data_IF_853322348978
#
_entry.id   IF_853322348978
#
_cell.length_a   1.000
_cell.length_b   1.000
_cell.length_c   1.000
_cell.angle_alpha   90.00
_cell.angle_beta   90.00
_cell.angle_gamma   90.00
#
_symmetry.space_group_name_H-M   'P 1'
#
loop_
_entity.id
_entity.type
_entity.pdbx_description
1 polymer ?
#
# COMPACT_ATOMS: atom_id res chain seq x y z
N UNK A 1 33.17 6.63 12.71
CA UNK A 1 32.31 7.53 13.19
C UNK A 1 31.20 6.37 14.02
N UNK A 2 31.31 6.30 15.37
CA UNK A 2 30.23 5.88 16.22
C UNK A 2 28.79 6.96 15.72
N UNK A 3 27.69 5.55 15.19
CA UNK A 3 26.46 5.90 14.66
C UNK A 3 26.33 6.34 16.32
N UNK A 4 25.73 7.49 16.68
CA UNK A 4 24.97 7.75 17.95
C UNK A 4 23.54 6.97 18.17
N UNK A 5 23.46 5.85 18.87
CA UNK A 5 21.90 5.40 18.90
C UNK A 5 20.73 6.62 19.41
N UNK A 6 20.13 6.31 18.89
CA UNK A 6 18.80 7.17 19.18
C UNK A 6 18.11 7.09 20.30
N UNK A 7 17.91 7.47 21.41
CA UNK A 7 17.12 7.61 22.45
C UNK A 7 15.82 6.84 22.31
N UNK A 8 15.59 6.01 22.99
CA UNK A 8 13.84 5.27 22.96
C UNK A 8 12.73 6.13 23.05
N UNK A 9 11.95 6.42 22.79
CA UNK A 9 11.37 7.17 23.08
C UNK A 9 9.93 6.34 23.98
N UNK A 10 9.97 7.15 25.09
CA UNK A 10 8.55 6.76 26.07
C UNK A 10 7.64 6.53 24.59
N UNK A 11 6.71 5.86 24.81
CA UNK A 11 5.27 5.34 24.15
C UNK A 11 4.46 7.00 23.93
N UNK A 12 4.49 8.14 23.52
CA UNK A 12 3.56 8.98 23.35
C UNK A 12 2.01 7.96 22.88
N UNK A 13 1.61 7.73 23.99
CA UNK A 13 0.05 7.31 23.23
C UNK A 13 -0.68 8.41 23.03
N UNK A 14 -1.25 8.55 21.86
CA UNK A 14 -1.67 9.58 21.17
C UNK A 14 -2.82 9.04 21.13
N UNK A 15 -4.11 9.77 22.02
CA UNK A 15 -5.20 9.63 22.10
C UNK A 15 -5.60 9.94 20.89
N UNK A 16 -5.76 9.38 19.97
CA UNK A 16 -6.47 9.63 18.72
C UNK A 16 -8.08 9.39 19.54
N UNK A 17 -8.39 10.38 19.42
CA UNK A 17 -10.53 10.48 18.96
C UNK A 17 -11.17 9.36 18.00
N UNK A 18 -11.49 8.25 17.92
CA UNK A 18 -11.66 7.40 16.96
C UNK A 18 -13.99 7.79 17.42
N UNK A 19 -14.20 8.20 16.18
CA UNK A 19 -15.70 7.97 15.96
C UNK A 19 -16.09 6.47 16.15
N UNK A 20 -17.17 6.11 17.29
CA UNK A 20 -17.21 4.79 17.21
C UNK A 20 -18.95 4.67 17.16
N UNK A 21 -19.28 3.37 16.48
CA UNK A 21 -20.81 2.90 16.52
C UNK A 21 -21.37 3.02 17.75
N UNK A 22 -22.49 3.65 17.91
CA UNK A 22 -23.20 2.87 19.31
C UNK A 22 -23.88 1.74 19.27
N UNK A 23 -24.39 1.17 18.02
CA UNK A 23 -25.16 0.11 18.08
C UNK A 23 -23.87 -1.20 17.70
N UNK A 24 -22.85 -0.96 16.48
CA UNK A 24 -22.02 -1.91 16.96
C UNK A 24 -20.51 -0.95 16.97
N UNK A 25 -19.71 -1.43 18.21
CA UNK A 25 -18.56 -0.92 18.69
C UNK A 25 -16.91 -1.18 17.81
N UNK A 26 -16.97 -2.59 17.00
CA UNK A 26 -16.08 -2.84 16.54
C UNK A 26 -16.46 -2.42 14.97
N UNK A 27 -17.27 -2.02 14.39
CA UNK A 27 -17.08 -1.21 12.99
C UNK A 27 -16.33 -0.43 13.31
N UNK A 28 -15.28 -0.34 12.25
CA UNK A 28 -14.79 0.98 11.93
C UNK A 28 -15.45 2.30 10.95
N UNK A 29 -15.39 3.39 11.28
CA UNK A 29 -15.55 4.50 10.64
C UNK A 29 -14.79 4.74 9.56
N UNK A 30 -15.33 4.89 8.26
CA UNK A 30 -14.74 4.97 6.93
C UNK A 30 -15.06 6.53 6.73
N UNK A 31 -14.02 7.44 6.35
CA UNK A 31 -14.61 8.42 5.73
C UNK A 31 -13.46 8.46 4.08
N UNK A 32 -14.09 8.77 3.07
CA UNK A 32 -12.69 8.69 2.09
C UNK A 32 -13.93 9.33 0.63
N UNK A 33 -12.85 10.98 0.59
CA UNK A 33 -12.81 11.69 -0.41
C UNK A 33 -14.32 11.06 -1.78
N UNK A 34 -14.91 11.64 -1.62
CA UNK A 34 -16.47 11.53 -2.51
C UNK A 34 -16.52 9.75 -2.67
N UNK A 35 -17.03 9.36 -1.36
CA UNK A 35 -17.78 8.38 -1.06
C UNK A 35 -18.64 8.89 0.38
N UNK A 36 -19.76 7.91 0.66
CA UNK A 36 -20.50 7.77 1.82
C UNK A 36 -20.04 7.61 2.98
N UNK A 37 -20.18 8.24 3.81
CA UNK A 37 -19.11 8.38 5.23
C UNK A 37 -20.44 7.31 6.03
N UNK A 38 -19.50 5.99 6.53
CA UNK A 38 -20.25 5.03 7.21
C UNK A 38 -19.64 4.03 7.90
N UNK A 39 -20.09 3.48 8.87
CA UNK A 39 -19.54 2.47 10.09
C UNK A 39 -19.33 1.49 9.19
N UNK A 40 -18.46 0.34 9.09
CA UNK A 40 -18.01 -0.59 8.23
C UNK A 40 -16.81 -1.59 8.12
N UNK A 41 -17.08 -2.92 7.63
CA UNK A 41 -15.90 -3.66 7.94
C UNK A 41 -15.33 -3.67 6.50
N UNK A 42 -14.25 -4.14 6.08
CA UNK A 42 -12.99 -4.59 5.22
C UNK A 42 -12.97 -5.41 4.99
N UNK A 43 -13.40 -6.53 3.99
CA UNK A 43 -13.35 -7.83 3.14
C UNK A 43 -11.89 -8.06 3.06
N UNK A 44 -10.55 -8.32 3.36
CA UNK A 44 -9.50 -8.58 2.08
C UNK A 44 -9.49 -9.53 1.57
N UNK A 45 -9.15 -9.93 0.38
CA UNK A 45 -9.45 -11.05 0.20
C UNK A 45 -7.97 -11.51 -0.91
N UNK A 46 -7.67 -12.95 -0.97
CA UNK A 46 -6.78 -13.31 -2.18
C UNK A 46 -7.43 -14.26 -2.85
N UNK A 47 -6.75 -14.28 -4.28
CA UNK A 47 -7.27 -15.40 -5.00
C UNK A 47 -6.44 -15.72 -5.61
N UNK A 48 -6.20 -17.27 -6.03
CA UNK A 48 -5.10 -18.02 -7.21
C UNK A 48 -5.69 -16.99 -8.67
N UNK A 49 -4.78 -17.20 -9.32
CA UNK A 49 -4.57 -16.58 -10.87
C UNK A 49 -5.40 -17.10 -11.40
N UNK A 50 -5.36 -18.79 -11.54
CA UNK A 50 -5.32 -19.89 -12.93
C UNK A 50 -6.76 -19.79 -12.31
N UNK A 51 -7.95 -20.20 -11.09
CA UNK A 51 -9.19 -20.32 -11.42
C UNK A 51 -9.76 -19.29 -10.65
N UNK A 52 -9.47 -18.01 -9.89
CA UNK A 52 -10.11 -17.19 -9.20
C UNK A 52 -10.31 -17.98 -7.72
N UNK A 53 -10.17 -18.65 -7.68
CA UNK A 53 -10.28 -19.90 -6.22
C UNK A 53 -10.03 -18.79 -4.69
N UNK A 54 -10.70 -18.67 -4.12
CA UNK A 54 -10.29 -17.42 -3.03
C UNK A 54 -9.56 -18.24 -2.04
N UNK A 55 -8.35 -18.09 -1.93
CA UNK A 55 -7.38 -18.39 -1.38
C UNK A 55 -7.37 -17.86 0.75
N UNK A 56 -7.96 -16.94 0.70
CA UNK A 56 -7.70 -15.85 1.93
C UNK A 56 -8.77 -15.23 1.91
N UNK A 57 -9.64 -14.74 2.86
CA UNK A 57 -10.58 -13.74 3.18
C UNK A 57 -10.39 -13.36 4.59
N UNK A 58 -10.50 -12.27 4.95
CA UNK A 58 -10.28 -11.67 6.66
C UNK A 58 -10.89 -10.32 6.60
N UNK A 59 -11.53 -9.98 7.86
CA UNK A 59 -12.23 -8.82 8.41
C UNK A 59 -11.20 -7.80 8.73
N UNK A 60 -11.63 -6.78 8.25
CA UNK A 60 -10.82 -5.86 9.47
C UNK A 60 -12.16 -4.36 9.29
N UNK A 61 -11.99 -4.06 10.81
CA UNK A 61 -13.10 -2.56 11.04
C UNK A 61 -12.15 -1.56 9.68
N UNK A 62 -13.27 -0.52 9.34
CA UNK A 62 -13.42 0.30 8.40
C UNK A 62 -12.27 1.62 8.60
N UNK A 63 -12.19 1.63 9.65
CA UNK A 63 -10.98 2.37 9.99
C UNK A 63 -9.25 1.86 9.67
N UNK A 64 -9.53 0.73 9.40
CA UNK A 64 -7.61 0.22 9.09
C UNK A 64 -7.80 0.05 7.61
N UNK A 65 -6.20 0.61 7.76
CA UNK A 65 -5.93 0.73 5.98
C UNK A 65 -5.45 -0.75 5.60
N UNK A 66 -6.00 -1.06 4.16
CA UNK A 66 -5.61 -2.42 3.16
C UNK A 66 -4.68 -2.90 3.77
N UNK A 67 -3.45 -1.71 3.44
CA UNK A 67 -1.86 -2.49 3.85
C UNK A 67 -1.13 -3.26 5.15
N UNK A 68 -2.15 -2.51 5.95
CA UNK A 68 -1.57 -2.87 7.30
C UNK A 68 -1.89 -4.74 7.48
N UNK A 69 -3.05 -5.43 7.00
CA UNK A 69 -2.98 -6.58 7.23
C UNK A 69 -2.01 -7.29 6.05
N UNK A 70 -1.77 -7.25 4.79
CA UNK A 70 -1.99 -7.58 4.38
C UNK A 70 -0.57 -8.53 3.89
N UNK A 71 1.01 -8.12 4.59
CA UNK A 71 1.67 -9.28 5.02
C UNK A 71 1.53 -10.72 5.78
N UNK A 72 0.97 -9.83 6.87
CA UNK A 72 0.65 -11.65 7.69
C UNK A 72 -0.43 -11.77 7.29
N UNK A 73 -1.17 -11.70 6.57
CA UNK A 73 -2.08 -12.39 5.43
C UNK A 73 -1.65 -13.06 4.44
N UNK A 74 -0.63 -12.89 3.88
CA UNK A 74 0.40 -13.68 2.98
C UNK A 74 0.90 -14.90 3.41
N UNK A 75 1.68 -14.55 4.57
CA UNK A 75 2.22 -15.01 5.33
C UNK A 75 1.30 -16.47 6.28
N UNK A 76 0.16 -16.31 6.56
CA UNK A 76 -0.94 -17.02 6.80
C UNK A 76 -0.80 -17.58 5.59
N UNK A 77 -1.34 -17.56 4.38
CA UNK A 77 -1.64 -18.45 3.29
C UNK A 77 -0.89 -19.23 2.77
N UNK A 78 0.75 -18.87 3.09
CA UNK A 78 1.73 -19.80 2.78
C UNK A 78 1.86 -20.53 3.75
N UNK A 79 1.94 -20.74 5.11
CA UNK A 79 2.10 -21.39 5.92
C UNK A 79 0.58 -22.31 6.09
N UNK A 80 -0.23 -22.07 5.68
CA UNK A 80 -1.70 -22.94 6.03
C UNK A 80 -1.69 -23.87 4.85
N UNK A 81 -1.24 -23.63 3.26
CA UNK A 81 -1.46 -24.37 2.58
C UNK A 81 -0.22 -25.04 1.49
N UNK A 82 0.79 -24.74 2.39
CA UNK A 82 2.48 -24.89 1.85
C UNK A 82 2.48 -24.40 0.78
N UNK A 83 2.01 -23.22 0.14
CA UNK A 83 2.48 -22.31 -1.27
C UNK A 83 4.00 -21.80 -1.46
N UNK A 84 3.82 -22.24 -2.20
CA UNK A 84 4.80 -21.69 -3.31
C UNK A 84 4.59 -20.61 -4.11
N UNK A 85 4.69 -19.25 -3.55
CA UNK A 85 4.18 -18.12 -4.33
C UNK A 85 5.70 -17.17 -4.85
N UNK A 86 4.78 -17.28 -6.14
CA UNK A 86 6.62 -16.61 -7.19
C UNK A 86 6.21 -15.13 -7.14
N UNK A 87 4.76 -15.12 -7.11
CA UNK A 87 4.23 -13.60 -7.57
C UNK A 87 2.88 -13.27 -7.08
N UNK A 88 3.02 -11.88 -6.80
CA UNK A 88 1.87 -11.25 -6.25
C UNK A 88 1.37 -9.95 -7.17
N UNK A 89 -0.47 -9.85 -7.46
CA UNK A 89 -0.77 -8.80 -7.89
C UNK A 89 -1.46 -7.66 -7.25
N UNK A 90 -1.24 -6.53 -6.66
CA UNK A 90 -1.90 -6.15 -5.61
C UNK A 90 -2.54 -4.17 -6.42
N UNK A 91 -3.83 -4.00 -5.86
CA UNK A 91 -4.17 -2.68 -6.03
C UNK A 91 -2.93 -1.10 -5.60
N UNK A 92 -3.38 -0.02 -6.21
CA UNK A 92 -2.46 0.88 -5.89
C UNK A 92 -2.57 1.58 -4.06
N UNK A 93 -3.54 0.95 -3.72
CA UNK A 93 -3.50 1.18 -2.18
C UNK A 93 -2.61 0.33 -1.31
N UNK A 94 -1.64 -0.71 -1.90
CA UNK A 94 -1.04 -1.42 -1.41
C UNK A 94 0.58 -1.02 -1.63
N UNK A 95 1.11 -0.19 -2.64
CA UNK A 95 1.89 0.42 -2.83
C UNK A 95 2.83 1.26 -1.96
N UNK A 96 3.29 0.82 -0.83
CA UNK A 96 4.21 1.09 0.51
C UNK A 96 5.65 0.80 0.28
N UNK A 97 6.47 1.11 0.74
CA UNK A 97 7.65 1.16 1.01
C UNK A 97 7.91 -0.65 2.06
N UNK A 98 6.99 -0.53 3.17
CA UNK A 98 6.83 -1.67 4.32
C UNK A 98 6.75 -3.40 3.43
N UNK A 99 5.86 -3.06 2.48
CA UNK A 99 5.37 -4.28 1.53
C UNK A 99 5.91 -4.30 0.69
N UNK A 100 6.64 -3.43 -0.42
CA UNK A 100 7.42 -3.45 -1.07
C UNK A 100 8.86 -4.65 -0.79
N UNK A 101 9.34 -3.97 0.57
CA UNK A 101 10.14 -4.65 1.32
C UNK A 101 9.87 -5.54 1.52
N UNK A 102 8.61 -5.76 2.38
CA UNK A 102 8.58 -7.26 2.39
C UNK A 102 8.02 -8.56 1.82
N UNK A 103 7.77 -8.27 0.55
CA UNK A 103 7.49 -8.62 -0.72
C UNK A 103 9.27 -9.17 -0.95
N UNK A 104 10.42 -8.18 -1.35
CA UNK A 104 11.35 -8.43 -1.43
C UNK A 104 11.84 -9.68 -0.58
N UNK A 105 11.51 -8.89 0.85
CA UNK A 105 12.73 -10.46 1.75
C UNK A 105 11.72 -11.73 1.47
N UNK A 106 11.14 -11.79 0.81
CA UNK A 106 10.66 -13.30 0.67
C UNK A 106 10.61 -13.75 -0.32
N UNK A 107 11.49 -12.86 -1.71
CA UNK A 107 11.81 -13.32 -3.19
C UNK A 107 10.67 -13.38 -3.59
N UNK A 108 9.21 -13.04 -3.73
CA UNK A 108 8.26 -12.75 -4.27
C UNK A 108 7.81 -11.68 -5.10
N UNK A 109 8.13 -12.26 -6.91
CA UNK A 109 7.81 -11.21 -7.26
C UNK A 109 6.63 -10.62 -7.38
N UNK A 110 6.41 -8.93 -7.39
CA UNK A 110 5.39 -7.66 -6.58
C UNK A 110 5.14 -7.47 -7.68
N UNK A 111 4.11 -7.03 -7.75
CA UNK A 111 3.18 -6.10 -9.08
C UNK A 111 2.10 -5.65 -8.75
N UNK A 112 2.30 -4.14 -8.46
CA UNK A 112 1.36 -3.57 -7.98
C UNK A 112 0.99 -2.13 -8.52
N UNK A 113 0.11 -1.74 -8.64
CA UNK A 113 -0.55 -0.88 -9.39
C UNK A 113 -0.27 0.60 -9.22
N UNK A 114 0.01 1.62 -9.70
CA UNK A 114 0.49 2.89 -9.24
C UNK A 114 -0.74 3.86 -9.71
N UNK A 115 -0.58 4.47 -8.46
CA UNK A 115 -1.33 5.76 -8.37
C UNK A 115 -0.60 6.64 -8.92
N UNK A 116 -1.02 7.76 -9.72
CA UNK A 116 -0.04 9.05 -10.36
C UNK A 116 -0.70 9.73 -9.02
N UNK A 117 0.75 10.30 -8.73
CA UNK A 117 0.73 11.55 -7.82
C UNK A 117 1.05 12.79 -8.09
N UNK A 118 -0.18 13.70 -8.08
CA UNK A 118 -0.80 14.78 -8.84
C UNK A 118 0.58 15.96 -7.53
N UNK A 119 2.02 16.21 -8.04
CA UNK A 119 2.33 17.49 -7.79
C UNK A 119 1.98 18.35 -6.90
N UNK A 120 2.13 19.28 -6.18
CA UNK A 120 1.90 20.43 -5.51
C UNK A 120 1.87 21.36 -6.85
N UNK A 121 1.07 21.55 -7.14
CA UNK A 121 0.71 23.16 -7.99
C UNK A 121 1.61 24.21 -8.35
N UNK A 122 2.18 24.33 -9.03
CA UNK A 122 3.26 25.49 -9.06
C UNK A 122 4.66 25.18 -8.27
N UNK A 123 5.01 24.13 -7.42
CA UNK A 123 6.23 23.16 -7.21
C UNK A 123 7.06 22.51 -8.24
N UNK A 124 8.18 22.22 -8.30
CA UNK A 124 8.67 21.41 -9.00
C UNK A 124 8.80 19.91 -8.12
N UNK A 125 8.16 18.93 -9.11
CA UNK A 125 7.71 17.67 -8.64
C UNK A 125 9.18 16.97 -8.17
N UNK A 126 9.47 15.92 -7.29
CA UNK A 126 10.16 15.35 -7.27
C UNK A 126 11.21 14.69 -8.07
N UNK A 127 10.67 14.18 -9.11
CA UNK A 127 11.14 13.52 -10.85
C UNK A 127 12.12 14.43 -10.84
N UNK A 128 12.24 15.74 -10.65
CA UNK A 128 12.86 17.20 -11.38
C UNK A 128 14.17 16.81 -10.61
N UNK A 129 14.36 16.36 -9.33
CA UNK A 129 15.78 16.42 -8.86
C UNK A 129 16.23 14.78 -8.80
N UNK A 130 17.39 14.68 -9.25
CA UNK A 130 18.24 13.80 -9.66
C UNK A 130 18.76 13.28 -8.08
N UNK A 131 18.85 11.87 -7.97
CA UNK A 131 19.31 11.58 -7.05
C UNK A 131 20.57 10.93 -7.68
N UNK A 132 22.22 10.96 -6.93
CA UNK A 132 23.05 10.44 -7.30
C UNK A 132 23.64 8.71 -6.11
N UNK A 133 23.59 7.98 -6.58
CA UNK A 133 24.26 7.10 -5.59
C UNK A 133 25.51 6.99 -4.81
N UNK A 134 26.18 7.44 -5.72
CA UNK A 134 28.18 7.21 -5.52
C UNK A 134 28.39 8.73 -4.18
N UNK A 135 27.15 9.78 -4.74
CA UNK A 135 27.37 10.99 -3.62
C UNK A 135 26.72 10.67 -2.46
N UNK A 136 25.79 9.73 -2.56
CA UNK A 136 24.60 9.97 -1.53
C UNK A 136 24.12 11.23 -1.71
N UNK A 137 23.13 11.93 -2.60
CA UNK A 137 22.96 13.08 -2.69
C UNK A 137 21.88 13.74 -3.88
N UNK A 138 21.12 14.66 -3.56
CA UNK A 138 19.98 15.14 -4.86
C UNK A 138 20.45 16.22 -5.74
N UNK A 139 20.19 16.43 -6.77
CA UNK A 139 20.99 17.77 -7.91
C UNK A 139 20.10 18.19 -7.90
N UNK A 140 19.46 19.54 -7.87
CA UNK A 140 18.44 20.00 -8.10
C UNK A 140 18.07 20.69 -9.54
N UNK A 141 16.71 21.01 -10.01
CA UNK A 141 16.69 21.49 -11.08
C UNK A 141 18.14 22.81 -11.91
N UNK A 142 18.50 23.08 -10.75
CA UNK A 142 19.35 24.90 -11.22
C UNK A 142 21.16 24.22 -10.82
N UNK A 143 21.11 22.84 -10.69
CA UNK A 143 22.52 22.15 -10.88
C UNK A 143 23.00 22.20 -9.40
N UNK A 144 22.56 22.70 -8.12
CA UNK A 144 22.79 22.77 -6.59
C UNK A 144 22.58 21.05 -6.22
N UNK A 145 23.35 21.24 -5.47
CA UNK A 145 23.76 19.96 -4.50
C UNK A 145 22.83 19.97 -3.36
N UNK A 146 22.19 19.03 -3.03
CA UNK A 146 21.57 18.83 -1.72
C UNK A 146 21.94 17.39 -0.80
N UNK A 147 23.34 17.35 -0.12
CA UNK A 147 23.52 16.33 0.44
C UNK A 147 22.51 15.90 1.53
N UNK A 148 23.35 14.67 1.68
CA UNK A 148 22.53 13.86 2.94
C UNK A 148 22.60 15.05 4.24
N UNK A 149 21.60 14.98 5.22
CA UNK A 149 21.48 15.78 6.54
C UNK A 149 21.29 14.84 7.73
N UNK A 150 20.15 13.80 7.31
CA UNK A 150 19.67 12.98 8.70
C UNK A 150 19.16 12.08 8.22
N UNK A 151 18.53 11.03 8.96
CA UNK A 151 17.65 10.22 8.70
C UNK A 151 16.42 10.26 9.77
N UNK A 152 15.38 10.63 9.26
CA UNK A 152 14.04 9.98 10.43
C UNK A 152 14.12 8.49 10.83
N UNK A 153 13.46 8.63 12.19
CA UNK A 153 12.94 7.34 12.25
C UNK A 153 12.52 6.62 11.96
N UNK A 154 11.61 6.98 11.07
CA UNK A 154 10.99 6.25 10.15
C UNK A 154 11.45 5.84 9.13
N UNK A 155 12.58 5.93 9.10
CA UNK A 155 13.33 5.74 7.31
C UNK A 155 13.52 6.64 6.86
N UNK A 156 13.50 7.76 6.88
CA UNK A 156 13.26 8.60 5.79
C UNK A 156 14.88 9.37 5.83
N UNK A 157 15.45 9.62 4.97
CA UNK A 157 16.98 9.76 5.26
C UNK A 157 16.24 11.42 4.14
N UNK A 158 17.05 12.69 5.15
CA UNK A 158 16.33 13.96 4.45
C UNK A 158 17.88 14.58 3.57
N UNK A 159 17.62 15.06 2.87
CA UNK A 159 18.25 15.84 1.64
C UNK A 159 18.30 17.70 1.75
N UNK A 160 19.02 18.11 1.97
CA UNK A 160 18.85 19.88 2.28
C UNK A 160 19.81 20.57 1.46
N UNK A 161 18.89 21.94 0.82
CA UNK A 161 19.85 22.80 0.13
C UNK A 161 20.23 23.93 0.91
N UNK A 162 21.15 24.37 0.55
CA UNK A 162 22.02 25.26 1.23
C UNK A 162 21.03 26.72 1.01
N UNK A 163 20.44 27.56 2.63
CA UNK A 163 19.94 28.59 2.10
C UNK A 163 20.43 29.89 1.43
N UNK A 164 21.91 29.91 1.74
CA UNK A 164 22.43 30.62 1.36
C UNK A 164 23.05 31.05 0.10
N UNK A 165 22.68 29.74 -0.64
CA UNK A 165 23.17 29.53 -2.49
C UNK A 165 21.47 29.44 -2.57
N UNK A 166 19.94 29.15 -1.85
CA UNK A 166 19.12 29.00 -2.88
C UNK A 166 18.20 30.63 -2.43
N UNK A 167 18.71 31.53 -1.87
CA UNK A 167 18.14 33.28 -1.76
C UNK A 167 18.11 33.75 -2.98
N UNK A 168 19.41 33.74 -3.20
CA UNK A 168 19.45 34.06 -5.15
C UNK A 168 18.94 33.60 -5.96
N UNK A 169 18.69 32.18 -6.15
CA UNK A 169 17.97 31.55 -7.16
C UNK A 169 17.11 31.65 -7.91
N UNK A 170 17.01 31.94 -9.24
CA UNK A 170 15.74 32.62 -10.09
C UNK A 170 14.60 31.27 -9.72
N UNK A 171 14.80 30.40 -9.42
CA UNK A 171 13.86 28.96 -9.60
C UNK A 171 13.03 28.96 -8.02
N UNK A 172 13.86 30.21 -7.49
CA UNK A 172 12.92 29.22 -5.94
C UNK A 172 11.89 29.82 -5.76
N UNK A 173 11.19 30.26 -5.94
CA UNK A 173 9.43 30.43 -6.02
C UNK A 173 8.91 28.95 -6.68
N UNK A 174 9.53 27.97 -7.98
CA UNK A 174 9.22 26.95 -8.04
C UNK A 174 9.93 26.35 -7.74
N UNK A 175 10.58 26.28 -6.72
CA UNK A 175 11.29 25.01 -5.89
C UNK A 175 11.05 24.70 -4.36
N UNK A 176 10.48 26.04 -3.75
CA UNK A 176 10.05 25.30 -2.59
C UNK A 176 8.89 26.82 -1.64
N UNK A 177 8.37 26.95 -0.86
CA UNK A 177 7.38 27.56 -0.18
C UNK A 177 7.68 27.77 0.97
N UNK A 178 9.42 27.09 1.72
CA UNK A 178 9.81 27.75 2.71
C UNK A 178 10.33 28.82 2.92
N UNK A 179 9.81 29.69 3.96
CA UNK A 179 10.37 31.07 4.84
C UNK A 179 12.42 30.88 4.98
N UNK A 180 12.98 30.04 5.35
CA UNK A 180 14.38 29.15 5.35
C UNK A 180 14.98 29.40 3.59
N UNK A 181 13.89 29.86 2.90
CA UNK A 181 14.75 29.30 1.21
C UNK A 181 15.06 27.68 1.21
N UNK A 182 14.87 26.62 1.86
CA UNK A 182 15.35 26.15 1.67
C UNK A 182 14.59 24.51 1.60
N UNK A 183 15.00 24.02 0.26
CA UNK A 183 14.18 22.65 -0.29
C UNK A 183 14.45 21.60 1.06
N UNK A 184 13.92 20.85 1.01
CA UNK A 184 14.00 19.74 1.95
C UNK A 184 13.45 18.16 0.63
N UNK A 185 14.32 17.37 0.51
CA UNK A 185 13.76 16.25 -0.37
C UNK A 185 13.88 14.73 0.37
N UNK A 186 12.83 14.50 0.62
CA UNK A 186 13.07 13.11 1.08
C UNK A 186 13.22 11.77 0.28
N UNK A 187 13.87 10.59 1.06
CA UNK A 187 13.78 9.03 0.23
C UNK A 187 14.22 8.28 1.41
N UNK A 188 13.10 7.21 1.54
CA UNK A 188 13.10 6.42 2.09
C UNK A 188 14.05 4.86 1.96
N UNK A 189 14.65 4.59 3.10
CA UNK A 189 15.98 3.84 2.94
C UNK A 189 15.51 2.26 2.47
N UNK A 190 14.24 2.16 2.01
CA UNK A 190 13.65 0.93 0.84
C UNK A 190 13.31 1.83 -0.13
N UNK A 191 13.21 2.63 -0.66
CA UNK A 191 12.80 3.50 -1.75
C UNK A 191 13.39 2.28 -2.86
N UNK A 192 14.36 1.66 -2.79
CA UNK A 192 14.81 1.15 -3.74
C UNK A 192 13.93 0.05 -4.42
N UNK A 193 13.50 -0.90 -2.71
CA UNK A 193 12.36 -2.27 -3.43
C UNK A 193 11.12 -1.55 -4.07
N UNK A 194 10.80 0.15 -3.97
CA UNK A 194 9.51 0.31 -4.39
C UNK A 194 9.60 0.72 -5.70
N UNK A 195 10.92 1.00 -6.43
CA UNK A 195 11.70 1.02 -7.84
C UNK A 195 11.60 -0.25 -8.40
N UNK A 196 12.11 -0.72 -7.76
CA UNK A 196 11.70 -2.48 -8.51
C UNK A 196 10.43 -3.21 -8.68
N UNK A 197 9.59 -2.95 -7.68
CA UNK A 197 8.59 -3.18 -8.00
C UNK A 197 7.60 -2.54 -9.32
N UNK A 198 8.10 -1.26 -9.17
CA UNK A 198 7.89 -0.40 -10.42
C UNK A 198 8.04 -1.06 -11.78
N UNK A 199 9.31 -1.12 -11.41
CA UNK A 199 9.67 -1.67 -13.14
C UNK A 199 9.21 -3.17 -13.19
N UNK A 200 9.20 -3.64 -12.45
CA UNK A 200 8.34 -5.28 -12.57
C UNK A 200 7.14 -5.01 -13.16
N UNK A 201 6.29 -4.20 -12.72
CA UNK A 201 5.12 -3.62 -13.64
C UNK A 201 5.46 -3.20 -15.18
N UNK A 202 6.28 -3.14 -15.34
CA UNK A 202 6.79 -2.32 -16.93
C UNK A 202 7.08 -3.44 -17.81
N UNK A 203 7.35 -5.04 -17.25
CA UNK A 203 8.07 -6.12 -17.63
C UNK A 203 7.39 -6.90 -18.35
N UNK A 204 7.51 -7.81 -19.02
CA UNK A 204 6.31 -8.49 -19.98
C UNK A 204 5.30 -9.72 -19.00
N UNK A 205 6.18 -10.20 -17.74
CA UNK A 205 5.24 -10.94 -17.17
C UNK A 205 4.53 -10.19 -15.99
N UNK A 206 4.89 -9.02 -15.90
CA UNK A 206 4.23 -7.95 -14.77
C UNK A 206 2.96 -7.57 -15.22
N UNK A 207 3.21 -7.21 -16.57
CA UNK A 207 1.95 -6.42 -17.37
C UNK A 207 0.55 -8.03 -17.57
N UNK A 208 1.21 -8.81 -18.04
CA UNK A 208 0.35 -10.01 -18.09
C UNK A 208 -0.44 -10.60 -16.40
N UNK A 209 0.49 -10.48 -15.62
CA UNK A 209 0.16 -10.92 -14.11
C UNK A 209 -0.62 -9.56 -13.78
N UNK A 210 -0.47 -7.89 -14.62
CA UNK A 210 -1.40 -7.26 -14.25
C UNK A 210 -3.07 -6.95 -14.86
N UNK A 211 -2.82 -7.66 -15.90
CA UNK A 211 -4.22 -7.96 -16.84
C UNK A 211 -5.33 -9.09 -15.74
N UNK A 212 -4.23 -9.93 -15.45
CA UNK A 212 -5.59 -10.93 -14.59
C UNK A 212 -5.76 -10.36 -13.33
N UNK A 213 -5.23 -9.26 -12.79
CA UNK A 213 -5.80 -9.08 -11.44
C UNK A 213 -7.42 -8.51 -11.49
N UNK A 214 -7.22 -7.44 -12.86
CA UNK A 214 -8.23 -6.53 -13.00
C UNK A 214 -9.55 -7.76 -13.42
N UNK A 215 -9.51 -8.66 -14.08
CA UNK A 215 -10.63 -9.43 -14.19
C UNK A 215 -10.45 -10.60 -12.94
N UNK A 216 -10.20 -10.95 -12.63
CA UNK A 216 -9.93 -11.68 -11.37
C UNK A 216 -10.59 -11.29 -10.12
N UNK A 217 -10.07 -10.81 -9.32
CA UNK A 217 -10.38 -10.05 -8.19
C UNK A 217 -11.63 -9.35 -7.93
N UNK A 218 -11.35 -8.65 -9.02
CA UNK A 218 -12.85 -7.51 -9.04
C UNK A 218 -14.27 -8.25 -9.75
N UNK A 219 -14.17 -8.79 -10.18
CA UNK A 219 -15.11 -9.82 -10.31
C UNK A 219 -15.01 -10.71 -8.72
N UNK A 220 -14.74 -11.12 -8.31
CA UNK A 220 -14.60 -11.92 -7.37
C UNK A 220 -15.29 -11.08 -6.31
N UNK A 221 -15.33 -10.11 -5.94
CA UNK A 221 -15.79 -8.78 -4.82
C UNK A 221 -17.03 -8.52 -5.38
N UNK A 222 -17.31 -8.37 -7.05
CA UNK A 222 -18.71 -8.49 -7.68
C UNK A 222 -20.20 -9.13 -7.25
N UNK A 223 -19.35 -10.44 -7.83
CA UNK A 223 -20.10 -11.57 -7.47
C UNK A 223 -20.15 -11.79 -5.73
N UNK A 224 -19.61 -11.21 -4.83
CA UNK A 224 -19.91 -11.58 -3.21
C UNK A 224 -21.02 -10.28 -3.21
N UNK A 225 -21.17 -8.97 -3.51
CA UNK A 225 -21.99 -8.05 -3.61
C UNK A 225 -23.24 -8.12 -4.05
N UNK A 226 -23.40 -8.43 -5.22
CA UNK A 226 -24.46 -9.26 -6.12
C UNK A 226 -25.66 -10.11 -5.66
N UNK A 227 -24.81 -11.15 -5.87
CA UNK A 227 -24.68 -12.68 -5.70
C UNK A 227 -25.23 -13.63 -4.30
N UNK A 228 -24.22 -13.03 -3.44
CA UNK A 228 -24.38 -12.87 -2.17
C UNK A 228 -24.53 -12.43 -1.11
N UNK A 229 -25.18 -11.01 -1.36
CA UNK A 229 -25.57 -9.67 -0.39
C UNK A 229 -24.15 -9.45 0.69
N UNK A 230 -23.12 -9.33 0.20
CA UNK A 230 -21.89 -8.61 0.81
C UNK A 230 -21.71 -7.42 0.79
N UNK A 231 -22.97 -6.71 0.76
CA UNK A 231 -23.57 -5.49 0.76
C UNK A 231 -23.74 -5.16 2.22
N UNK A 232 -24.43 -5.85 2.87
CA UNK A 232 -24.77 -5.21 3.82
C UNK A 232 -23.97 -6.54 4.87
N UNK A 233 -23.66 -6.32 6.40
CA UNK A 233 -23.52 -7.24 7.69
C UNK A 233 -24.56 -7.68 8.12
N UNK A 234 -24.96 -9.02 8.09
CA UNK A 234 -26.74 -9.41 8.62
C UNK A 234 -26.02 -9.30 10.02
N UNK A 235 -25.18 -9.88 10.52
CA UNK A 235 -24.83 -9.75 12.15
C UNK A 235 -23.62 -8.43 12.26
N UNK A 236 -23.48 -8.45 13.97
CA UNK A 236 -22.99 -7.35 14.56
C UNK A 236 -21.35 -7.84 15.13
N UNK A 237 -20.40 -7.19 14.81
CA UNK A 237 -19.35 -7.52 15.37
C UNK A 237 -18.13 -7.82 14.51
N UNK A 238 -16.77 -7.91 14.81
CA UNK A 238 -16.39 -8.87 13.96
C UNK A 238 -16.09 -9.94 13.82
N UNK A 239 -16.47 -10.69 15.02
CA UNK A 239 -16.22 -12.01 14.55
C UNK A 239 -17.86 -12.61 13.25
N UNK A 240 -18.75 -11.93 13.94
CA UNK A 240 -19.85 -12.31 13.19
C UNK A 240 -19.15 -12.03 11.18
N UNK A 241 -19.00 -10.35 11.46
CA UNK A 241 -18.82 -10.13 10.04
C UNK A 241 -17.79 -11.57 9.33
N UNK A 242 -16.99 -11.52 9.92
CA UNK A 242 -15.64 -12.55 9.49
C UNK A 242 -16.83 -13.94 9.21
N UNK A 243 -17.35 -14.69 9.79
CA UNK A 243 -17.79 -15.77 9.48
C UNK A 243 -18.79 -15.51 8.21
N UNK A 244 -19.61 -14.58 8.53
CA UNK A 244 -20.79 -14.28 6.95
C UNK A 244 -19.53 -14.12 5.60
N UNK A 245 -18.42 -13.41 6.02
CA UNK A 245 -17.26 -13.44 4.72
C UNK A 245 -16.68 -14.37 4.29
N UNK A 246 -16.50 -15.52 5.42
CA UNK A 246 -16.34 -16.64 5.33
C UNK A 246 -17.11 -17.45 4.98
N UNK A 247 -18.04 -17.63 4.66
CA UNK A 247 -19.09 -18.56 4.38
C UNK A 247 -19.51 -18.47 2.69
N UNK A 248 -19.39 -17.15 2.74
CA UNK A 248 -19.35 -16.13 1.05
C UNK A 248 -18.44 -16.66 0.53
N UNK A 249 -17.18 -16.53 0.79
CA UNK A 249 -16.32 -16.93 0.28
C UNK A 249 -15.87 -18.44 -0.26
N UNK A 250 -16.50 -19.16 0.84
CA UNK A 250 -16.95 -20.92 1.10
C UNK A 250 -17.25 -21.45 -0.46
N UNK A 251 -18.93 -20.43 -0.43
CA UNK A 251 -19.77 -20.81 -1.31
C UNK A 251 -18.90 -20.35 -2.70
N UNK A 252 -18.72 -19.05 -2.85
CA UNK A 252 -18.10 -19.21 -4.27
C UNK A 252 -17.08 -20.11 -4.62
N UNK A 253 -16.46 -20.46 -3.72
CA UNK A 253 -15.40 -21.35 -3.94
C UNK A 253 -15.83 -22.61 -4.57
N UNK A 254 -16.79 -23.70 -4.23
CA UNK A 254 -17.32 -24.32 -4.67
C UNK A 254 -18.33 -24.35 -5.60
N UNK A 255 -18.80 -23.20 -6.07
CA UNK A 255 -20.05 -23.03 -7.17
C UNK A 255 -18.54 -22.77 -8.43
N UNK A 256 -17.18 -22.26 -8.00
CA UNK A 256 -16.25 -21.82 -9.26
C UNK A 256 -15.67 -23.60 -9.17
N UNK A 257 -15.43 -23.87 -8.40
CA UNK A 257 -15.06 -25.85 -8.43
C UNK A 257 -16.52 -26.53 -9.41
N UNK A 258 -17.44 -26.10 -9.29
CA UNK A 258 -18.01 -26.97 -9.46
C UNK A 258 -18.40 -26.73 -11.17
N UNK A 259 -18.50 -25.65 -11.72
CA UNK A 259 -18.16 -25.15 -12.99
C UNK A 259 -17.27 -25.18 -13.65
N UNK A 260 -15.72 -25.39 -12.89
CA UNK A 260 -14.86 -25.76 -13.63
C UNK A 260 -14.89 -27.84 -14.20
N UNK A 261 -15.14 -28.41 -12.97
CA UNK A 261 -15.19 -29.70 -13.15
C UNK A 261 -16.53 -30.00 -13.86
N UNK A 262 -17.66 -29.56 -14.34
CA UNK A 262 -18.39 -29.64 -15.40
C UNK A 262 -18.04 -29.51 -16.53
N UNK A 263 -17.29 -28.57 -16.86
CA UNK A 263 -16.62 -28.38 -17.97
C UNK A 263 -15.46 -29.25 -18.78
N UNK A 264 -15.05 -30.28 -17.69
CA UNK A 264 -14.20 -31.22 -17.76
C UNK A 264 -14.60 -32.34 -18.17
N UNK A 265 -15.46 -32.67 -17.52
CA UNK A 265 -16.45 -33.97 -18.18
C UNK A 265 -17.61 -33.65 -19.12
#
# INVERSE_FOLDING_TARGET
MEKKVLRDREEVKQVKTIRKSKTDPESGFMSRDHKQEMFCYLDHRTTDMKYNIITDAYVTPGNVHDSVPYLKRLDRQIKRFDFIVEAVALDSGYLTNPICKGLADRNIFGVIAHRRYHPTKGLFPKWKFRYDEDRDSYTCPNGEELPYKTTTREGYREFKSDPKKCISCPLLKQCTRSNNHQKVVTRHVWEEHKEHVRLNRLSVSGKKLYKFRKEKVERSFADSKELHGLRYCRLRGLQNAGEQVLLTAACQNMKKIAIYLSKQG
#
